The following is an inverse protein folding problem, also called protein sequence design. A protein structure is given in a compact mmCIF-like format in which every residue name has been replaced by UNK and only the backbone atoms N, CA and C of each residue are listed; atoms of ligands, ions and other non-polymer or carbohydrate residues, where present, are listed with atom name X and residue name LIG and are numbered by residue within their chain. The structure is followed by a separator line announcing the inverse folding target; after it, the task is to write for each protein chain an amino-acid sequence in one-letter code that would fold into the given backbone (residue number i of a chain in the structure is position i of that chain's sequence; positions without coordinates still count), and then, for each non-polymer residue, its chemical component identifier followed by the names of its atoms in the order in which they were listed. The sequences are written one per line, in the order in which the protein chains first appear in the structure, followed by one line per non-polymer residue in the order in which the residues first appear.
data_IF_146455745143
#
_entry.id   IF_146455745143
#
_cell.length_a   1.000
_cell.length_b   1.000
_cell.length_c   1.000
_cell.angle_alpha   90.00
_cell.angle_beta   90.00
_cell.angle_gamma   90.00
#
_symmetry.space_group_name_H-M   'P 1'
#
loop_
_entity.id
_entity.type
_entity.pdbx_description
1 polymer ?
#
# COMPACT_ATOMS: atom_id res chain seq x y z
N UNK A 1 51.75 41.43 48.17
CA UNK A 1 52.91 40.28 47.43
C UNK A 1 52.11 39.09 47.01
N UNK A 2 51.73 39.10 45.80
CA UNK A 2 50.87 37.90 45.08
C UNK A 2 49.50 37.10 45.58
N UNK A 3 48.66 36.88 44.38
CA UNK A 3 48.45 36.64 43.24
C UNK A 3 47.19 36.03 42.81
N UNK A 4 46.25 36.36 42.13
CA UNK A 4 45.16 35.64 41.21
C UNK A 4 44.25 34.70 42.00
N UNK A 5 42.86 34.26 41.80
CA UNK A 5 42.41 34.40 40.31
C UNK A 5 40.81 34.87 40.85
N UNK A 6 40.08 35.27 39.63
CA UNK A 6 38.85 35.89 39.01
C UNK A 6 37.84 34.79 38.89
N UNK A 7 36.81 34.72 39.07
CA UNK A 7 35.03 34.34 38.06
C UNK A 7 34.27 35.14 38.42
N UNK A 8 33.78 36.27 37.62
CA UNK A 8 32.81 36.73 37.43
C UNK A 8 30.95 36.31 36.85
N UNK A 9 29.97 35.84 37.31
CA UNK A 9 28.90 35.79 36.87
C UNK A 9 28.40 36.82 36.45
N UNK A 10 27.81 36.42 35.10
CA UNK A 10 27.02 37.26 34.20
C UNK A 10 24.91 36.40 34.08
N UNK A 11 24.46 36.74 34.63
CA UNK A 11 23.00 35.90 34.18
C UNK A 11 22.69 36.10 32.65
N UNK A 12 21.99 35.07 32.21
CA UNK A 12 21.31 35.61 30.82
C UNK A 12 19.66 35.30 31.39
N UNK A 13 19.03 35.74 30.78
CA UNK A 13 17.57 36.68 30.87
C UNK A 13 17.14 36.04 29.49
N UNK A 14 16.10 34.88 29.97
CA UNK A 14 15.77 34.21 28.73
C UNK A 14 14.66 34.91 28.48
N UNK A 15 14.10 35.48 26.75
CA UNK A 15 13.22 36.04 26.19
C UNK A 15 12.42 34.74 25.56
N UNK A 16 11.19 34.20 25.92
CA UNK A 16 10.47 33.18 25.39
C UNK A 16 9.29 33.66 23.93
N UNK A 17 9.98 33.69 22.90
CA UNK A 17 9.24 33.95 21.47
C UNK A 17 8.19 32.57 21.17
N UNK A 18 6.87 32.91 21.38
CA UNK A 18 5.80 32.16 21.00
C UNK A 18 5.60 32.25 19.43
N UNK A 19 6.24 31.32 18.24
CA UNK A 19 5.76 31.45 17.09
C UNK A 19 4.58 30.20 17.03
N UNK A 20 4.00 31.21 16.31
CA UNK A 20 2.87 30.21 15.90
C UNK A 20 2.85 30.03 15.08
N UNK A 21 2.52 28.17 14.96
CA UNK A 21 2.65 27.16 13.78
C UNK A 21 1.30 27.76 12.69
N UNK A 22 2.10 28.26 11.82
CA UNK A 22 0.88 27.62 10.45
C UNK A 22 0.96 26.00 10.38
N UNK A 23 -1.03 25.57 10.38
CA UNK A 23 -1.06 24.71 9.73
C UNK A 23 -1.13 25.45 8.73
N UNK A 24 0.51 24.12 7.74
CA UNK A 24 0.23 24.43 5.81
C UNK A 24 -1.29 23.10 5.89
N UNK A 25 -1.64 23.64 5.12
CA UNK A 25 -2.51 21.98 5.09
C UNK A 25 -1.94 21.37 3.70
N UNK A 26 -1.48 19.87 4.63
CA UNK A 26 -0.59 19.50 3.71
C UNK A 26 -1.68 18.41 3.02
N UNK A 27 -1.98 18.81 1.85
CA UNK A 27 -2.28 18.08 0.55
C UNK A 27 -1.71 16.45 0.15
N UNK A 28 -2.88 15.56 0.20
CA UNK A 28 -2.25 14.01 0.30
C UNK A 28 -1.29 14.07 -1.04
N UNK A 29 -0.49 13.57 -0.88
CA UNK A 29 0.55 13.07 -1.95
C UNK A 29 -0.25 12.41 -3.14
N UNK A 30 -0.05 12.90 -3.75
CA UNK A 30 -1.18 11.97 -5.32
C UNK A 30 -0.34 10.57 -5.70
N UNK A 31 -0.75 9.37 -5.76
CA UNK A 31 0.26 8.62 -6.39
C UNK A 31 0.84 8.75 -7.44
N UNK A 32 2.11 7.43 -7.47
CA UNK A 32 2.92 8.03 -8.86
C UNK A 32 2.21 8.61 -10.37
N UNK A 33 2.31 8.72 -11.40
CA UNK A 33 1.66 8.82 -12.59
C UNK A 33 2.70 7.31 -13.59
N UNK A 34 1.99 6.75 -13.59
CA UNK A 34 2.89 5.60 -13.98
C UNK A 34 2.71 5.50 -15.48
N UNK A 35 2.01 5.76 -15.96
CA UNK A 35 1.45 5.21 -17.33
C UNK A 35 1.85 6.29 -18.66
N UNK A 36 2.46 5.41 -19.99
CA UNK A 36 3.11 6.18 -20.91
C UNK A 36 1.80 6.75 -21.53
N UNK A 37 2.24 8.16 -22.48
CA UNK A 37 1.79 8.73 -23.52
C UNK A 37 1.04 7.89 -24.73
N UNK A 38 -0.61 7.68 -24.41
CA UNK A 38 -1.44 7.18 -25.32
C UNK A 38 -1.41 5.61 -25.08
N UNK A 39 -0.63 5.19 -23.80
CA UNK A 39 -0.58 4.14 -23.29
C UNK A 39 -2.05 3.19 -22.38
N UNK A 40 -1.61 2.24 -21.66
CA UNK A 40 -2.89 1.87 -20.29
C UNK A 40 -2.37 2.46 -19.57
N UNK A 41 -3.83 3.06 -18.97
CA UNK A 41 -3.83 4.13 -17.24
C UNK A 41 -4.64 3.61 -16.64
N UNK A 42 -4.36 3.53 -15.16
CA UNK A 42 -5.40 3.22 -13.92
C UNK A 42 -6.43 4.02 -13.69
N UNK A 43 -7.62 3.51 -13.42
CA UNK A 43 -8.50 4.51 -12.88
C UNK A 43 -7.74 5.50 -12.02
N UNK A 44 -7.30 5.25 -10.90
CA UNK A 44 -6.63 6.15 -10.18
C UNK A 44 -5.55 6.88 -10.38
N UNK A 45 -5.15 6.70 -11.57
CA UNK A 45 -4.07 7.31 -12.09
C UNK A 45 -5.09 8.71 -12.79
N UNK A 46 -6.23 8.27 -13.53
CA UNK A 46 -6.80 9.14 -14.24
C UNK A 46 -7.48 10.11 -13.46
N UNK A 47 -8.21 9.60 -12.43
CA UNK A 47 -8.40 10.65 -11.17
C UNK A 47 -6.97 11.32 -10.93
N UNK A 48 -6.16 10.96 -9.99
CA UNK A 48 -4.83 11.71 -9.71
C UNK A 48 -4.79 12.87 -10.74
N UNK A 49 -4.65 12.49 -11.91
CA UNK A 49 -3.99 13.69 -13.11
C UNK A 49 -5.44 14.50 -13.01
N UNK A 50 -6.56 13.84 -12.90
CA UNK A 50 -7.76 14.83 -13.18
C UNK A 50 -7.91 16.01 -11.87
N UNK A 51 -7.65 15.72 -10.86
CA UNK A 51 -7.35 16.40 -9.26
C UNK A 51 -6.20 17.25 -9.40
N UNK A 52 -5.07 17.10 -9.89
CA UNK A 52 -3.91 18.08 -10.61
C UNK A 52 -4.22 18.90 -10.88
N UNK A 53 -5.14 19.21 -12.45
CA UNK A 53 -5.67 20.12 -12.35
C UNK A 53 -6.46 21.13 -11.70
N UNK A 54 -7.06 20.26 -11.10
CA UNK A 54 -7.81 21.21 -9.95
C UNK A 54 -7.01 22.17 -8.76
N UNK A 55 -6.06 21.47 -8.68
CA UNK A 55 -5.05 21.73 -7.63
C UNK A 55 -4.06 22.59 -8.52
N UNK A 56 -3.68 22.59 -9.20
CA UNK A 56 -2.56 23.62 -10.09
C UNK A 56 -2.77 24.60 -10.70
N UNK A 57 -4.13 24.22 -11.46
CA UNK A 57 -4.84 25.47 -11.99
C UNK A 57 -4.01 25.70 -13.63
N UNK A 58 -4.21 25.01 -15.06
CA UNK A 58 -3.67 25.25 -16.15
C UNK A 58 -3.76 26.76 -16.54
N UNK A 59 -4.35 27.86 -15.93
CA UNK A 59 -4.83 28.60 -16.19
C UNK A 59 -5.94 28.90 -17.03
N UNK A 60 -6.29 30.13 -17.65
CA UNK A 60 -7.76 30.46 -18.24
C UNK A 60 -7.99 29.46 -19.20
N UNK A 61 -9.13 28.97 -19.66
CA UNK A 61 -10.06 28.04 -20.31
C UNK A 61 -9.84 28.62 -21.63
N UNK A 62 -9.55 27.95 -22.53
CA UNK A 62 -8.76 28.64 -23.84
C UNK A 62 -8.71 27.48 -24.82
N UNK A 63 -9.25 27.12 -25.84
CA UNK A 63 -9.23 25.76 -26.62
C UNK A 63 -8.40 26.22 -27.70
N UNK A 64 -7.31 27.44 -27.64
CA UNK A 64 -6.33 27.60 -28.64
C UNK A 64 -5.00 27.74 -27.09
N UNK A 65 -5.24 27.68 -26.24
CA UNK A 65 -3.91 27.29 -25.58
C UNK A 65 -3.62 26.00 -24.95
N UNK A 66 -2.48 25.73 -24.40
CA UNK A 66 -2.27 24.67 -23.76
C UNK A 66 -1.02 24.90 -22.45
N UNK A 67 -0.98 23.60 -21.36
CA UNK A 67 -0.56 23.64 -20.05
C UNK A 67 0.05 21.84 -20.13
N UNK A 68 1.10 22.18 -19.36
CA UNK A 68 1.53 20.33 -19.45
C UNK A 68 0.35 19.93 -18.36
N UNK A 69 1.13 18.17 -18.35
CA UNK A 69 0.40 17.61 -17.97
C UNK A 69 1.16 17.57 -16.61
N UNK A 70 0.91 17.00 -15.21
CA UNK A 70 1.54 16.38 -13.83
C UNK A 70 3.26 15.91 -14.06
N UNK A 71 2.93 15.08 -15.12
CA UNK A 71 4.44 14.41 -15.41
C UNK A 71 5.35 15.79 -16.42
N UNK A 72 4.88 16.71 -17.14
CA UNK A 72 5.44 17.37 -18.16
C UNK A 72 6.10 16.46 -19.56
N UNK A 73 5.22 15.69 -19.59
CA UNK A 73 5.48 15.05 -20.64
C UNK A 73 4.89 15.55 -22.06
N UNK A 74 3.62 16.01 -21.78
CA UNK A 74 2.84 16.67 -22.60
C UNK A 74 2.03 18.04 -22.29
N UNK A 75 2.13 19.18 -23.56
CA UNK A 75 1.13 20.15 -23.07
C UNK A 75 -0.29 19.33 -23.85
N UNK A 76 -1.22 19.61 -23.41
CA UNK A 76 -2.58 19.72 -23.12
C UNK A 76 -3.56 20.70 -22.89
N UNK A 77 -4.54 21.32 -24.64
CA UNK A 77 -5.22 22.16 -24.44
C UNK A 77 -6.43 22.65 -23.25
N UNK A 78 -6.60 23.66 -22.68
CA UNK A 78 -6.65 24.03 -21.75
C UNK A 78 -8.35 24.40 -22.05
N UNK A 79 -9.03 23.26 -22.47
CA UNK A 79 -10.50 23.37 -22.53
C UNK A 79 -10.84 21.93 -21.79
N UNK A 80 -12.42 21.82 -21.94
CA UNK A 80 -13.07 20.41 -21.26
C UNK A 80 -12.31 19.20 -22.08
N UNK A 81 -12.50 19.29 -23.56
CA UNK A 81 -11.68 18.05 -24.16
C UNK A 81 -10.66 17.60 -23.96
N UNK A 82 -9.48 19.08 -23.79
CA UNK A 82 -8.22 18.77 -23.19
C UNK A 82 -7.96 18.62 -21.67
N UNK A 83 -8.93 18.77 -20.83
CA UNK A 83 -8.85 17.95 -19.51
C UNK A 83 -8.77 16.88 -19.84
N UNK A 84 -9.82 16.28 -20.13
CA UNK A 84 -10.12 14.51 -20.68
C UNK A 84 -9.00 13.94 -21.41
N UNK A 85 -8.35 14.61 -22.53
CA UNK A 85 -7.16 14.41 -22.90
C UNK A 85 -5.84 14.38 -21.94
N UNK A 86 -6.27 15.45 -20.79
CA UNK A 86 -4.63 15.20 -20.33
C UNK A 86 -4.65 14.21 -19.20
N UNK A 87 -6.47 13.73 -18.74
CA UNK A 87 -6.78 12.98 -17.61
C UNK A 87 -6.25 11.07 -17.92
N UNK A 88 -7.18 10.80 -19.22
CA UNK A 88 -6.68 9.79 -19.77
C UNK A 88 -4.93 9.60 -20.79
N UNK A 89 -4.60 10.43 -20.59
CA UNK A 89 -2.97 10.53 -20.66
C UNK A 89 -3.50 9.82 -22.43
N UNK A 90 -3.99 10.83 -23.21
CA UNK A 90 -3.83 10.08 -24.58
C UNK A 90 -2.69 10.86 -25.57
N UNK A 91 -2.43 9.98 -26.43
CA UNK A 91 -1.34 10.93 -27.74
C UNK A 91 -2.10 11.79 -29.17
N UNK A 92 -3.59 12.01 -28.88
CA UNK A 92 -4.35 12.45 -30.34
C UNK A 92 -5.01 13.80 -30.17
N UNK A 93 -5.08 14.63 -28.53
CA UNK A 93 -6.09 16.03 -28.83
C UNK A 93 -7.38 15.30 -29.20
N UNK A 94 -7.91 14.38 -28.84
CA UNK A 94 -9.08 15.02 -29.50
C UNK A 94 -10.20 15.82 -28.72
N UNK A 95 -11.03 16.21 -29.47
CA UNK A 95 -12.21 16.97 -29.08
C UNK A 95 -13.29 15.92 -28.76
N UNK A 96 -14.31 16.62 -28.10
CA UNK A 96 -15.76 15.98 -28.17
C UNK A 96 -16.33 15.13 -28.52
N UNK A 97 -15.89 15.62 -30.38
CA UNK A 97 -16.31 14.81 -31.58
C UNK A 97 -15.56 13.58 -30.99
N UNK A 98 -14.29 13.99 -31.18
CA UNK A 98 -13.38 13.06 -31.26
C UNK A 98 -12.84 11.90 -30.14
N UNK A 99 -13.56 11.99 -28.87
CA UNK A 99 -13.65 11.10 -27.80
C UNK A 99 -14.29 9.88 -28.13
N UNK A 100 -14.89 9.48 -28.89
CA UNK A 100 -16.10 8.41 -28.80
C UNK A 100 -15.08 7.16 -29.91
N UNK A 101 -13.84 8.16 -30.41
CA UNK A 101 -13.26 7.07 -31.32
C UNK A 101 -12.15 6.82 -30.37
N UNK A 102 -11.35 6.73 -29.34
CA UNK A 102 -11.05 6.34 -28.27
C UNK A 102 -11.42 5.69 -27.14
N UNK A 103 -13.02 5.61 -27.36
CA UNK A 103 -13.72 5.13 -26.00
C UNK A 103 -14.37 3.99 -26.43
N UNK A 104 -15.18 3.78 -25.86
CA UNK A 104 -16.54 2.52 -26.18
C UNK A 104 -17.30 2.75 -25.30
N UNK A 105 -18.86 3.28 -25.58
CA UNK A 105 -19.74 3.69 -24.97
C UNK A 105 -20.48 2.59 -24.06
N UNK A 106 -20.74 3.24 -22.84
CA UNK A 106 -21.20 2.61 -21.90
C UNK A 106 -22.59 2.78 -21.13
N UNK A 107 -23.18 1.92 -20.57
CA UNK A 107 -24.61 2.23 -19.87
C UNK A 107 -24.45 3.16 -18.53
N UNK A 108 -25.07 4.08 -18.76
CA UNK A 108 -24.39 5.29 -17.41
C UNK A 108 -24.46 4.70 -15.97
N UNK A 109 -25.41 3.67 -15.79
CA UNK A 109 -25.30 2.88 -14.45
C UNK A 109 -23.96 1.97 -14.45
N UNK A 110 -23.06 2.12 -15.06
CA UNK A 110 -22.27 1.07 -15.06
C UNK A 110 -20.92 1.79 -15.25
N UNK A 111 -21.16 3.49 -14.89
CA UNK A 111 -19.70 4.17 -14.85
C UNK A 111 -19.10 4.15 -13.68
N UNK A 112 -17.70 4.35 -13.76
CA UNK A 112 -17.03 3.82 -12.94
C UNK A 112 -15.93 5.17 -13.17
N UNK A 113 -14.86 5.01 -12.12
CA UNK A 113 -13.93 6.85 -11.63
C UNK A 113 -12.56 6.48 -13.50
N UNK A 114 -12.88 7.70 -13.72
CA UNK A 114 -12.21 8.12 -14.51
C UNK A 114 -12.97 7.46 -16.34
N UNK A 115 -14.16 7.05 -15.98
CA UNK A 115 -15.00 7.39 -17.34
C UNK A 115 -15.48 8.76 -17.34
N UNK A 116 -16.23 9.08 -18.53
CA UNK A 116 -16.43 10.46 -18.92
C UNK A 116 -18.37 10.46 -19.05
N UNK A 117 -18.73 11.40 -19.24
CA UNK A 117 -19.74 11.93 -19.71
C UNK A 117 -19.53 12.79 -21.22
N UNK A 118 -19.66 12.64 -22.33
CA UNK A 118 -19.79 13.39 -23.05
C UNK A 118 -20.79 13.75 -23.73
N UNK A 119 -20.67 15.32 -23.79
CA UNK A 119 -22.03 15.63 -24.98
C UNK A 119 -21.18 16.15 -26.03
N UNK A 120 -22.00 15.41 -27.11
CA UNK A 120 -20.66 15.35 -28.64
C UNK A 120 -20.41 16.55 -28.84
N UNK A 121 -20.75 17.60 -29.04
CA UNK A 121 -20.74 19.00 -29.34
C UNK A 121 -20.28 20.25 -28.61
N UNK A 122 -20.79 19.71 -27.46
CA UNK A 122 -20.41 20.43 -26.31
C UNK A 122 -20.16 20.93 -25.15
N UNK A 123 -19.96 19.64 -24.67
CA UNK A 123 -18.95 19.91 -23.33
C UNK A 123 -18.73 18.12 -22.79
N UNK A 124 -17.57 17.96 -21.58
CA UNK A 124 -17.12 16.84 -21.56
C UNK A 124 -16.98 16.91 -19.79
N UNK A 125 -17.79 15.80 -18.78
CA UNK A 125 -16.96 16.13 -17.79
C UNK A 125 -16.07 14.46 -17.45
N UNK A 126 -16.04 14.43 -16.40
CA UNK A 126 -14.83 13.44 -16.04
C UNK A 126 -15.60 12.64 -14.76
N UNK A 127 -16.07 11.53 -14.65
CA UNK A 127 -16.93 11.08 -13.80
C UNK A 127 -15.87 10.50 -12.42
N UNK A 128 -16.02 10.71 -11.32
CA UNK A 128 -15.43 10.27 -10.28
C UNK A 128 -15.83 8.86 -9.13
N UNK A 129 -16.81 9.27 -8.84
CA UNK A 129 -17.40 8.07 -8.03
C UNK A 129 -18.66 8.41 -7.74
N UNK A 130 -19.55 6.94 -7.33
CA UNK A 130 -20.86 6.94 -6.92
C UNK A 130 -20.98 7.10 -5.86
N UNK A 131 -22.36 7.80 -5.24
CA UNK A 131 -22.49 7.54 -3.74
C UNK A 131 -23.41 6.32 -3.66
N UNK A 132 -24.01 5.80 -2.44
CA UNK A 132 -23.98 4.62 -2.10
C UNK A 132 -26.15 4.33 -2.47
N UNK A 133 -26.35 5.09 -3.08
CA UNK A 133 -27.65 5.47 -3.66
C UNK A 133 -27.91 4.98 -5.31
N UNK A 134 -26.44 5.34 -5.63
CA UNK A 134 -26.16 5.21 -7.07
C UNK A 134 -27.06 6.23 -7.85
N UNK A 135 -27.64 7.37 -7.50
CA UNK A 135 -28.19 8.03 -8.43
C UNK A 135 -27.64 9.39 -7.86
N UNK A 136 -26.53 9.38 -7.10
CA UNK A 136 -25.66 10.91 -6.92
C UNK A 136 -24.06 10.61 -6.84
N UNK A 137 -23.75 11.34 -7.54
CA UNK A 137 -22.14 11.22 -7.67
C UNK A 137 -21.01 12.38 -8.29
N UNK A 138 -20.23 12.43 -8.29
CA UNK A 138 -18.80 13.42 -7.89
C UNK A 138 -18.11 12.95 -9.55
N UNK A 139 -17.93 14.44 -10.15
CA UNK A 139 -16.91 14.50 -11.05
C UNK A 139 -16.36 16.01 -10.99
N UNK A 140 -15.02 15.83 -12.02
CA UNK A 140 -14.50 16.42 -12.73
C UNK A 140 -14.76 17.72 -13.81
N UNK A 141 -14.70 18.73 -13.87
CA UNK A 141 -14.90 19.53 -15.26
C UNK A 141 -14.17 20.57 -15.36
N UNK A 142 -13.73 20.97 -16.23
CA UNK A 142 -13.32 22.19 -17.04
C UNK A 142 -13.93 22.97 -18.11
N UNK A 143 -15.36 23.28 -17.87
CA UNK A 143 -16.30 23.81 -18.66
C UNK A 143 -16.11 25.56 -18.89
N UNK A 144 -15.36 25.87 -17.67
CA UNK A 144 -15.34 27.42 -17.78
C UNK A 144 -13.68 27.28 -16.25
N UNK A 145 -12.92 28.74 -16.36
CA UNK A 145 -12.20 28.57 -15.69
C UNK A 145 -12.79 28.70 -13.98
N UNK A 146 -12.59 28.51 -12.84
CA UNK A 146 -11.29 27.11 -12.63
C UNK A 146 -12.11 25.75 -12.91
N UNK A 147 -10.50 25.11 -13.39
CA UNK A 147 -10.71 23.65 -13.12
C UNK A 147 -11.39 23.01 -11.67
N UNK A 148 -12.52 22.54 -12.04
CA UNK A 148 -13.07 21.82 -9.85
C UNK A 148 -13.58 20.30 -10.22
N UNK A 149 -13.40 20.35 -8.82
CA UNK A 149 -14.52 18.64 -8.66
C UNK A 149 -15.84 19.24 -7.92
N UNK A 150 -16.75 19.07 -8.32
CA UNK A 150 -18.17 19.07 -7.77
C UNK A 150 -18.61 17.69 -6.86
N UNK A 151 -18.65 17.77 -5.79
CA UNK A 151 -18.50 16.84 -4.75
C UNK A 151 -19.65 16.13 -4.92
N UNK A 152 -21.19 16.51 -5.18
CA UNK A 152 -22.46 15.90 -5.74
C UNK A 152 -23.24 16.58 -6.51
N UNK A 153 -23.64 15.94 -7.80
CA UNK A 153 -24.71 16.05 -8.59
C UNK A 153 -25.99 14.61 -8.33
N UNK A 154 -26.48 15.15 -9.14
CA UNK A 154 -27.49 13.87 -9.44
C UNK A 154 -27.67 13.28 -10.89
N UNK A 155 -27.84 12.00 -11.32
CA UNK A 155 -27.89 11.68 -12.64
C UNK A 155 -29.40 12.04 -13.01
N UNK A 156 -30.07 12.66 -12.03
CA UNK A 156 -31.66 13.20 -12.48
C UNK A 156 -31.67 14.73 -13.24
N UNK A 157 -30.92 15.36 -12.34
CA UNK A 157 -30.30 16.90 -12.93
C UNK A 157 -30.92 17.44 -14.21
N UNK A 158 -31.81 18.16 -14.19
CA UNK A 158 -32.07 18.67 -15.98
C UNK A 158 -30.65 18.48 -16.66
N UNK A 159 -29.43 19.75 -15.97
CA UNK A 159 -28.36 19.86 -16.62
C UNK A 159 -27.40 19.14 -15.84
N UNK A 160 -26.01 18.99 -16.54
CA UNK A 160 -24.81 18.86 -15.96
C UNK A 160 -23.63 19.85 -16.15
N UNK A 161 -23.08 20.47 -15.64
CA UNK A 161 -22.07 21.27 -15.58
C UNK A 161 -22.62 22.59 -16.77
N UNK A 162 -23.56 22.98 -15.94
CA UNK A 162 -24.81 24.25 -17.06
C UNK A 162 -25.05 23.84 -18.56
N UNK A 163 -25.28 22.78 -18.96
CA UNK A 163 -25.22 21.56 -20.48
C UNK A 163 -26.77 20.52 -20.30
N UNK A 164 -27.52 20.49 -21.13
CA UNK A 164 -28.48 19.38 -21.20
C UNK A 164 -28.15 18.15 -20.71
N UNK A 165 -28.68 17.54 -19.32
CA UNK A 165 -27.93 15.70 -19.56
C UNK A 165 -28.79 15.14 -20.28
N UNK A 166 -29.72 15.29 -20.95
CA UNK A 166 -30.09 14.59 -22.21
C UNK A 166 -29.07 14.58 -23.11
N UNK A 167 -28.48 14.90 -23.36
CA UNK A 167 -27.37 15.24 -24.33
C UNK A 167 -26.08 14.42 -24.31
N UNK A 168 -25.89 14.01 -22.81
CA UNK A 168 -24.33 13.63 -22.35
C UNK A 168 -24.32 11.68 -22.69
N UNK A 169 -23.33 11.07 -23.21
CA UNK A 169 -23.31 9.62 -23.05
C UNK A 169 -22.33 9.42 -22.65
N UNK A 170 -22.52 8.33 -21.70
CA UNK A 170 -21.55 7.86 -21.08
C UNK A 170 -20.10 6.86 -21.72
N UNK A 171 -18.84 7.30 -21.30
CA UNK A 171 -17.72 6.43 -22.52
C UNK A 171 -16.71 6.32 -21.51
N UNK A 172 -15.88 4.77 -21.81
CA UNK A 172 -15.56 4.54 -21.22
C UNK A 172 -13.32 4.16 -22.16
N UNK A 173 -12.63 4.93 -21.80
CA UNK A 173 -11.50 4.92 -22.51
C UNK A 173 -11.04 3.35 -22.48
N UNK A 174 -10.81 3.25 -23.91
CA UNK A 174 -10.33 1.85 -24.42
C UNK A 174 -9.04 1.04 -23.94
N UNK A 175 -8.47 2.14 -23.68
CA UNK A 175 -7.06 1.31 -22.51
C UNK A 175 -7.20 1.22 -21.10
N UNK A 176 -8.11 2.34 -20.87
CA UNK A 176 -8.71 2.16 -18.96
C UNK A 176 -8.03 1.01 -18.76
N UNK A 177 -7.54 0.28 -18.01
CA UNK A 177 -7.62 -0.69 -16.85
C UNK A 177 -7.96 -0.44 -15.35
N UNK A 178 -9.04 -1.22 -14.86
CA UNK A 178 -9.34 -1.29 -13.72
C UNK A 178 -8.12 -1.32 -12.76
N UNK A 179 -8.30 -0.45 -11.33
CA UNK A 179 -6.80 -0.85 -10.14
C UNK A 179 -6.44 -2.34 -9.84
N UNK A 180 -7.32 -2.96 -10.67
CA UNK A 180 -7.24 -4.88 -10.34
C UNK A 180 -6.86 -5.28 -11.75
N UNK A 181 -6.47 -4.25 -13.17
CA UNK A 181 -5.71 -4.43 -13.96
C UNK A 181 -4.60 -3.84 -14.37
N UNK A 182 -4.65 -2.85 -13.81
CA UNK A 182 -3.02 -1.79 -13.70
C UNK A 182 -2.50 -2.75 -12.68
N UNK A 183 -1.61 -3.27 -13.12
CA UNK A 183 -0.51 -3.91 -11.88
C UNK A 183 0.06 -2.49 -10.51
N UNK A 184 -1.05 -2.10 -10.05
CA UNK A 184 -0.89 -1.86 -8.71
C UNK A 184 0.70 -2.76 -8.67
N UNK A 185 2.00 -1.96 -9.17
CA UNK A 185 2.50 -3.25 -8.75
C UNK A 185 2.76 -3.16 -6.56
N UNK A 186 1.58 -3.81 -6.17
CA UNK A 186 1.88 -3.75 -4.75
C UNK A 186 2.98 -4.04 -4.31
N UNK A 187 3.33 -3.10 -3.47
CA UNK A 187 4.42 -3.08 -3.15
C UNK A 187 4.43 -4.09 -1.87
N UNK A 188 4.28 -5.33 -1.89
CA UNK A 188 4.32 -6.05 -0.67
C UNK A 188 6.05 -5.87 -0.20
N UNK A 189 5.60 -5.41 1.38
CA UNK A 189 6.42 -6.16 2.23
C UNK A 189 6.55 -7.25 2.95
N UNK A 190 8.24 -7.14 3.12
CA UNK A 190 7.98 -8.37 4.05
C UNK A 190 9.26 -8.08 5.08
N UNK A 191 9.09 -8.35 6.42
CA UNK A 191 10.38 -8.13 7.22
C UNK A 191 11.25 -9.47 7.63
N UNK A 192 12.35 -9.47 7.74
CA UNK A 192 13.28 -10.80 7.30
C UNK A 192 14.87 -10.25 8.03
N UNK A 193 15.43 -11.35 9.06
CA UNK A 193 16.76 -10.83 9.44
C UNK A 193 17.81 -11.24 7.97
N UNK A 194 18.11 -10.57 6.75
CA UNK A 194 18.48 -11.21 5.62
C UNK A 194 20.03 -11.00 5.52
N UNK A 195 20.74 -11.01 6.13
CA UNK A 195 22.40 -10.97 7.13
C UNK A 195 22.22 -11.88 7.67
N UNK A 196 21.46 -11.95 8.87
CA UNK A 196 21.84 -13.17 9.89
C UNK A 196 22.02 -12.03 11.24
N UNK A 197 22.54 -11.28 11.26
CA UNK A 197 22.71 -10.26 12.59
C UNK A 197 21.50 -10.32 13.46
N UNK A 198 20.56 -10.94 13.66
CA UNK A 198 19.51 -10.95 14.68
C UNK A 198 18.72 -10.05 14.27
N UNK A 199 18.43 -8.88 13.28
CA UNK A 199 17.63 -7.69 13.33
C UNK A 199 16.60 -8.31 12.32
N UNK A 200 15.69 -7.79 12.32
CA UNK A 200 14.62 -7.74 11.04
C UNK A 200 14.41 -6.43 10.58
N UNK A 201 14.83 -6.61 9.09
CA UNK A 201 14.71 -5.37 8.62
C UNK A 201 14.45 -5.53 7.36
N UNK A 202 13.54 -4.31 6.09
CA UNK A 202 12.93 -4.74 5.69
C UNK A 202 13.10 -5.17 4.19
N UNK A 203 12.11 -5.42 3.66
CA UNK A 203 12.19 -6.33 2.26
C UNK A 203 10.93 -5.88 1.84
N UNK A 204 10.65 -5.40 0.43
CA UNK A 204 10.23 -5.10 -1.08
C UNK A 204 9.93 -5.80 -1.93
N UNK A 205 8.79 -6.89 -1.90
CA UNK A 205 8.18 -7.49 -3.93
C UNK A 205 7.83 -6.59 -4.51
N UNK A 206 8.02 -6.20 -5.81
CA UNK A 206 7.43 -5.32 -6.92
C UNK A 206 7.74 -5.98 -8.04
N UNK A 207 6.72 -6.25 -9.08
CA UNK A 207 7.16 -7.10 -10.79
C UNK A 207 7.94 -8.22 -10.35
N UNK A 208 8.08 -9.02 -9.23
CA UNK A 208 8.69 -10.26 -9.19
C UNK A 208 10.33 -9.71 -8.89
N UNK A 209 10.37 -8.65 -8.73
CA UNK A 209 11.57 -8.46 -7.91
C UNK A 209 11.74 -7.81 -6.37
N UNK A 210 12.48 -8.65 -5.57
CA UNK A 210 12.32 -8.67 -4.39
C UNK A 210 13.87 -7.50 -4.01
N UNK A 211 13.61 -6.68 -3.14
CA UNK A 211 14.49 -5.40 -2.86
C UNK A 211 14.94 -5.63 -1.43
N UNK A 212 15.88 -6.31 -0.76
CA UNK A 212 16.14 -6.59 0.53
C UNK A 212 17.09 -5.51 0.90
N UNK A 213 16.63 -4.65 2.15
CA UNK A 213 17.75 -4.15 2.85
C UNK A 213 18.05 -4.64 4.29
N UNK A 214 19.50 -4.08 4.61
CA UNK A 214 19.76 -4.82 6.31
C UNK A 214 20.02 -3.17 7.26
N UNK A 215 19.05 -2.24 7.33
CA UNK A 215 18.56 -1.44 8.33
C UNK A 215 17.47 -1.31 8.02
N UNK A 216 16.94 -0.80 9.26
CA UNK A 216 15.24 -0.31 9.72
C UNK A 216 15.50 1.51 9.23
N UNK A 217 16.29 1.65 7.35
CA UNK A 217 16.04 3.34 7.27
C UNK A 217 15.89 3.27 6.26
N UNK A 218 15.67 4.60 5.37
CA UNK A 218 15.87 4.89 3.95
C UNK A 218 17.00 4.24 3.45
N UNK A 219 16.80 4.22 1.97
CA UNK A 219 17.35 3.74 0.95
C UNK A 219 17.81 2.83 -0.20
N UNK A 220 18.77 2.65 -0.53
CA UNK A 220 18.92 1.59 -1.63
C UNK A 220 18.74 0.25 -1.38
N UNK A 221 18.46 -0.87 -1.68
CA UNK A 221 18.09 -1.80 -1.28
C UNK A 221 19.83 -2.34 -1.70
N UNK A 222 20.09 -3.49 -0.16
CA UNK A 222 21.91 -4.03 -0.61
C UNK A 222 21.43 -5.44 -1.00
N UNK A 223 20.24 -5.84 -1.14
CA UNK A 223 20.10 -7.28 -2.43
C UNK A 223 19.29 -7.02 -2.77
N UNK A 224 19.03 -7.41 -4.21
CA UNK A 224 18.42 -7.31 -5.28
C UNK A 224 18.44 -8.36 -6.33
N UNK A 225 17.15 -8.45 -6.13
CA UNK A 225 16.90 -10.38 -7.39
C UNK A 225 15.48 -10.48 -7.78
N UNK A 226 15.66 -11.01 -9.22
CA UNK A 226 14.18 -11.36 -9.69
C UNK A 226 13.73 -12.69 -9.41
N UNK A 227 12.67 -13.25 -8.84
CA UNK A 227 12.46 -14.69 -8.38
C UNK A 227 10.56 -14.42 -8.42
N UNK A 228 9.91 -15.32 -9.22
CA UNK A 228 8.73 -15.32 -8.92
C UNK A 228 7.82 -15.04 -9.71
N UNK A 229 6.40 -15.10 -10.26
CA UNK A 229 5.78 -14.65 -11.41
C UNK A 229 4.74 -13.03 -10.76
N UNK A 230 5.01 -11.88 -12.13
CA UNK A 230 4.14 -10.99 -11.78
C UNK A 230 2.55 -11.39 -11.43
N UNK A 231 2.14 -12.10 -10.29
CA UNK A 231 0.88 -11.41 -10.21
C UNK A 231 0.76 -10.98 -8.32
N UNK A 232 -0.19 -11.60 -8.27
CA UNK A 232 -0.95 -11.11 -6.49
C UNK A 232 -0.09 -11.77 -5.61
N UNK A 233 0.63 -12.69 -6.18
CA UNK A 233 1.80 -13.53 -5.01
C UNK A 233 2.27 -12.70 -3.58
N UNK A 234 1.96 -13.01 -2.67
CA UNK A 234 2.17 -12.15 -1.22
C UNK A 234 3.65 -13.16 -0.58
N UNK A 235 4.64 -11.66 -0.05
CA UNK A 235 5.81 -12.85 -0.12
C UNK A 235 5.78 -12.91 1.40
N UNK A 236 6.74 -14.07 1.93
CA UNK A 236 6.52 -14.35 3.08
C UNK A 236 8.18 -14.73 3.57
N UNK A 237 8.40 -14.97 4.67
CA UNK A 237 10.04 -14.91 5.31
C UNK A 237 10.22 -15.51 6.12
N UNK A 238 11.14 -16.50 6.36
CA UNK A 238 11.53 -17.25 7.38
C UNK A 238 12.60 -18.16 7.21
N UNK A 239 13.56 -18.76 8.81
CA UNK A 239 15.13 -19.30 8.33
C UNK A 239 14.09 -21.01 7.79
N UNK A 240 13.78 -20.95 6.58
CA UNK A 240 13.68 -22.05 5.79
C UNK A 240 14.66 -23.25 5.67
N UNK A 241 14.57 -24.33 6.78
CA UNK A 241 15.73 -24.99 6.81
C UNK A 241 16.23 -24.71 8.10
N UNK A 242 16.57 -23.77 8.33
CA UNK A 242 17.26 -23.31 10.08
C UNK A 242 18.28 -22.04 9.59
N UNK A 243 19.43 -22.03 9.92
CA UNK A 243 20.75 -20.93 10.12
C UNK A 243 20.09 -19.86 10.54
N UNK A 244 21.46 -18.99 9.81
CA UNK A 244 21.00 -17.65 10.64
C UNK A 244 20.22 -16.71 9.47
N UNK A 245 20.59 -16.68 8.58
CA UNK A 245 19.77 -15.95 7.79
C UNK A 245 18.58 -16.60 7.02
N UNK A 246 17.53 -15.09 7.43
CA UNK A 246 16.22 -15.21 7.12
C UNK A 246 16.15 -15.36 5.53
N UNK A 247 15.56 -16.16 4.57
CA UNK A 247 15.31 -15.95 3.00
C UNK A 247 13.76 -16.22 2.81
N UNK A 248 13.50 -15.50 1.56
CA UNK A 248 12.15 -14.98 0.97
C UNK A 248 11.23 -16.50 0.85
N UNK A 249 10.00 -16.23 0.59
CA UNK A 249 9.45 -17.48 0.26
C UNK A 249 7.91 -16.51 -0.65
N UNK A 250 7.26 -17.26 -1.55
CA UNK A 250 6.53 -16.33 -2.22
C UNK A 250 4.75 -17.44 -2.16
N UNK A 251 3.53 -17.08 -1.43
CA UNK A 251 2.54 -17.73 -1.61
C UNK A 251 1.88 -17.10 -3.05
N UNK A 252 1.51 -18.54 -3.72
CA UNK A 252 0.05 -18.11 -4.67
C UNK A 252 -1.11 -18.30 -3.70
N UNK A 253 -2.14 -17.37 -3.62
CA UNK A 253 -3.21 -17.63 -3.14
C UNK A 253 -4.44 -17.95 -4.31
N UNK A 254 -4.36 -17.86 -5.36
CA UNK A 254 -5.45 -18.52 -6.17
C UNK A 254 -5.18 -20.29 -6.20
N UNK A 255 -3.62 -20.74 -5.65
CA UNK A 255 -3.46 -22.68 -5.65
C UNK A 255 -3.66 -22.55 -4.19
N UNK A 256 -3.07 -22.12 -3.38
CA UNK A 256 -2.93 -22.11 -1.97
C UNK A 256 -1.35 -22.82 -1.85
N UNK A 257 -0.20 -22.19 -2.82
CA UNK A 257 0.89 -23.25 -2.89
C UNK A 257 1.72 -22.00 -2.22
N UNK A 258 2.73 -22.55 -1.91
CA UNK A 258 4.06 -22.01 -1.02
C UNK A 258 5.30 -22.12 -2.11
N UNK A 259 6.12 -21.22 -2.11
CA UNK A 259 7.50 -21.23 -3.11
C UNK A 259 8.33 -20.81 -1.39
N UNK A 260 9.16 -21.84 -1.53
CA UNK A 260 10.09 -21.44 -0.32
C UNK A 260 11.73 -21.04 -0.88
N UNK A 261 12.45 -20.28 -0.77
CA UNK A 261 13.37 -20.07 -1.54
C UNK A 261 14.88 -20.94 -0.62
N UNK A 262 15.78 -20.97 -1.25
CA UNK A 262 16.71 -21.58 -0.40
C UNK A 262 18.00 -20.68 -0.36
N UNK A 263 18.18 -19.46 -0.83
CA UNK A 263 18.94 -18.42 -0.62
C UNK A 263 18.35 -17.04 -0.84
N UNK A 264 18.55 -16.10 -0.60
CA UNK A 264 18.14 -14.48 -1.08
C UNK A 264 19.26 -14.40 -2.21
N UNK A 265 20.50 -15.21 -2.45
CA UNK A 265 21.78 -14.53 -3.66
C UNK A 265 21.05 -14.87 -5.01
N UNK A 266 21.19 -13.71 -5.79
CA UNK A 266 20.57 -13.33 -7.19
C UNK A 266 21.24 -14.57 -8.22
N UNK A 267 20.57 -15.08 -8.91
CA UNK A 267 20.47 -16.24 -9.88
C UNK A 267 20.21 -17.75 -9.29
N UNK A 268 19.71 -17.73 -8.10
CA UNK A 268 19.83 -18.93 -7.34
C UNK A 268 18.06 -19.21 -7.32
N UNK A 269 17.74 -20.08 -7.69
CA UNK A 269 15.85 -20.36 -8.08
C UNK A 269 15.95 -21.08 -7.18
N UNK A 270 16.46 -22.13 -6.39
CA UNK A 270 16.20 -23.26 -5.80
C UNK A 270 15.19 -23.30 -4.63
N UNK A 271 14.01 -23.49 -4.54
CA UNK A 271 13.42 -23.74 -3.86
C UNK A 271 12.71 -25.14 -3.24
N UNK A 272 11.75 -25.05 -2.15
CA UNK A 272 11.00 -26.15 -1.69
C UNK A 272 9.09 -25.52 -2.20
N UNK A 273 8.67 -26.51 -3.07
CA UNK A 273 7.42 -25.97 -3.26
C UNK A 273 6.63 -26.87 -2.63
N UNK A 274 5.77 -26.16 -1.98
CA UNK A 274 4.36 -26.89 -1.15
C UNK A 274 2.99 -26.04 -1.40
N UNK A 275 1.96 -26.87 -1.78
CA UNK A 275 0.85 -27.14 -2.11
C UNK A 275 -0.10 -27.18 -0.86
N UNK A 276 -0.61 -26.43 -0.10
CA UNK A 276 -1.31 -26.79 1.24
C UNK A 276 -2.27 -25.83 1.72
N UNK A 277 -3.64 -25.91 1.90
CA UNK A 277 -4.67 -25.17 2.24
C UNK A 277 -5.55 -25.10 1.10
N UNK A 278 -6.30 -23.75 1.32
CA UNK A 278 -7.39 -24.03 0.31
C UNK A 278 -7.28 -22.37 -0.26
N UNK A 279 -7.45 -22.04 -1.63
CA UNK A 279 -7.70 -20.47 -2.21
C UNK A 279 -7.83 -19.82 -1.31
N UNK A 280 -7.55 -18.49 -1.40
CA UNK A 280 -7.66 -17.51 -0.67
C UNK A 280 -7.58 -17.43 0.56
N UNK A 281 -7.00 -18.18 1.42
CA UNK A 281 -6.39 -18.53 3.06
C UNK A 281 -5.13 -17.46 2.84
N UNK A 282 -4.85 -17.00 4.06
CA UNK A 282 -3.78 -15.86 4.60
C UNK A 282 -2.56 -17.08 4.77
N UNK A 283 -1.49 -16.73 3.82
CA UNK A 283 -0.16 -17.34 4.43
C UNK A 283 0.59 -16.86 6.01
N UNK A 284 0.77 -17.21 6.76
CA UNK A 284 1.67 -16.83 7.85
C UNK A 284 3.21 -18.01 7.91
N UNK A 285 3.90 -17.47 8.89
CA UNK A 285 5.62 -18.14 8.75
C UNK A 285 5.61 -17.63 10.01
N UNK A 286 6.46 -18.85 11.03
CA UNK A 286 6.86 -18.86 12.48
C UNK A 286 7.31 -20.36 12.43
N UNK A 287 8.50 -19.98 13.47
CA UNK A 287 9.17 -21.14 14.42
C UNK A 287 8.14 -21.80 15.36
N UNK A 288 6.76 -22.58 14.85
CA UNK A 288 5.93 -22.80 16.02
C UNK A 288 6.71 -23.97 17.33
N UNK A 289 7.29 -24.46 16.75
CA UNK A 289 8.11 -26.12 17.53
C UNK A 289 9.30 -24.82 18.52
N UNK A 290 10.12 -23.75 18.39
CA UNK A 290 11.27 -23.37 18.74
C UNK A 290 12.27 -24.43 18.23
N UNK A 291 12.74 -25.03 17.56
CA UNK A 291 13.52 -26.07 17.35
C UNK A 291 14.91 -24.95 16.13
N UNK A 292 15.94 -25.63 16.19
CA UNK A 292 16.59 -25.34 14.94
C UNK A 292 16.80 -25.74 13.52
N UNK A 293 15.24 -26.65 12.99
CA UNK A 293 14.95 -26.53 11.99
C UNK A 293 14.32 -25.27 11.29
N UNK A 294 13.76 -24.20 12.45
CA UNK A 294 13.48 -23.07 12.09
C UNK A 294 11.89 -23.04 11.72
N UNK A 295 11.94 -21.78 10.71
CA UNK A 295 10.52 -21.66 10.30
C UNK A 295 9.80 -22.18 9.29
N UNK A 296 8.24 -22.66 9.43
CA UNK A 296 7.37 -23.60 9.37
C UNK A 296 6.52 -22.43 8.54
N UNK A 297 5.89 -23.17 7.61
CA UNK A 297 4.43 -22.20 6.96
C UNK A 297 3.52 -22.88 7.96
N UNK A 298 2.31 -21.84 7.64
CA UNK A 298 0.77 -21.90 8.22
C UNK A 298 0.10 -21.18 7.40
N UNK A 299 -1.03 -21.36 7.89
CA UNK A 299 -2.54 -20.70 6.69
C UNK A 299 -3.35 -20.53 7.87
N UNK A 300 -3.95 -19.00 7.47
CA UNK A 300 -5.40 -18.58 8.11
C UNK A 300 -6.58 -18.57 7.40
N UNK A 301 -7.15 -18.81 7.74
CA UNK A 301 -8.82 -19.30 7.54
C UNK A 301 -9.59 -17.89 7.83
N UNK A 302 -9.74 -16.76 7.01
CA UNK A 302 -10.21 -15.41 7.59
C UNK A 302 -11.35 -15.80 7.76
N UNK A 303 -12.45 -16.46 6.83
CA UNK A 303 -13.78 -16.43 7.23
C UNK A 303 -14.15 -17.15 8.55
N UNK A 304 -13.13 -18.00 9.58
CA UNK A 304 -14.02 -18.78 10.68
C UNK A 304 -12.59 -18.38 11.76
N UNK A 305 -11.90 -17.39 11.36
CA UNK A 305 -10.95 -17.14 12.37
C UNK A 305 -9.61 -18.50 12.62
N UNK A 306 -9.47 -19.29 11.50
CA UNK A 306 -8.64 -20.81 11.92
C UNK A 306 -7.44 -20.24 10.84
N UNK A 307 -6.14 -20.68 12.29
CA UNK A 307 -5.06 -21.16 11.78
C UNK A 307 -4.79 -22.25 11.91
N UNK A 308 -3.94 -23.01 10.76
CA UNK A 308 -3.10 -23.82 10.41
C UNK A 308 -1.99 -23.79 10.75
N UNK A 309 -0.99 -24.67 11.00
CA UNK A 309 0.34 -24.65 11.25
C UNK A 309 1.12 -25.95 11.25
N UNK A 310 1.77 -25.82 10.14
CA UNK A 310 2.72 -26.75 9.94
C UNK A 310 3.80 -26.91 11.02
N UNK A 311 4.35 -29.13 11.25
CA UNK A 311 4.85 -29.08 11.96
C UNK A 311 6.30 -29.06 11.04
N UNK A 312 6.10 -29.49 9.37
CA UNK A 312 7.55 -29.08 8.17
C UNK A 312 6.96 -28.52 7.29
N UNK A 313 7.68 -27.90 6.47
CA UNK A 313 7.44 -27.67 5.30
C UNK A 313 7.98 -28.91 4.27
N UNK A 314 7.61 -29.92 4.14
CA UNK A 314 7.74 -31.36 3.37
C UNK A 314 6.42 -31.38 2.64
N UNK A 315 6.22 -31.47 1.20
CA UNK A 315 5.17 -31.55 0.66
C UNK A 315 3.96 -32.49 1.22
N UNK A 316 4.38 -34.02 2.13
CA UNK A 316 3.99 -34.47 1.96
C UNK A 316 3.31 -35.08 3.56
N UNK A 317 3.69 -33.86 4.93
CA UNK A 317 3.22 -34.13 6.25
C UNK A 317 1.74 -33.48 6.36
N UNK A 318 1.07 -34.02 6.97
CA UNK A 318 -0.23 -33.99 7.69
C UNK A 318 -0.62 -33.18 8.82
N UNK A 319 1.21 -33.57 9.56
CA UNK A 319 0.46 -32.77 10.72
C UNK A 319 1.24 -31.22 10.64
N UNK A 320 -0.05 -31.12 11.87
CA UNK A 320 -0.39 -29.54 11.89
C UNK A 320 -1.04 -29.10 13.66
N UNK A 321 -0.71 -27.71 14.01
CA UNK A 321 -1.63 -27.88 15.00
C UNK A 321 -2.55 -26.99 14.17
N UNK A 322 -3.93 -26.44 14.68
CA UNK A 322 -5.26 -25.74 14.26
C UNK A 322 -5.65 -24.47 15.52
N UNK A 323 -6.21 -24.07 15.37
CA UNK A 323 -6.43 -23.09 16.37
C UNK A 323 -7.14 -21.70 15.93
N UNK A 324 -8.42 -22.06 16.64
CA UNK A 324 -9.52 -21.24 15.84
C UNK A 324 -9.81 -19.63 17.31
N UNK A 325 -8.93 -18.58 16.29
CA UNK A 325 -8.87 -17.21 17.52
C UNK A 325 -8.90 -16.16 16.25
N UNK A 326 -9.78 -14.75 16.57
CA UNK A 326 -9.60 -13.45 15.80
C UNK A 326 -11.23 -13.45 15.14
N UNK A 327 -11.44 -12.42 14.57
CA UNK A 327 -12.19 -12.31 13.55
C UNK A 327 -12.35 -11.70 12.34
N UNK A 328 -13.46 -12.26 11.45
CA UNK A 328 -13.49 -11.84 9.82
C UNK A 328 -12.74 -10.59 9.88
N UNK A 329 -11.72 -10.89 8.71
CA UNK A 329 -10.84 -9.22 8.46
C UNK A 329 -9.90 -9.26 9.08
N UNK A 330 -9.63 -9.82 10.24
CA UNK A 330 -8.37 -9.74 10.85
C UNK A 330 -7.37 -10.25 10.10
N UNK A 331 -5.89 -9.62 9.89
CA UNK A 331 -4.68 -10.25 9.64
C UNK A 331 -4.32 -10.81 10.22
N UNK A 332 -3.68 -12.17 9.98
CA UNK A 332 -2.79 -12.75 10.66
C UNK A 332 -1.49 -11.90 10.57
N UNK A 333 -0.50 -12.67 12.29
CA UNK A 333 0.77 -12.33 11.81
C UNK A 333 1.94 -13.61 12.88
N UNK A 334 2.68 -13.31 13.26
CA UNK A 334 3.66 -14.19 13.82
C UNK A 334 5.00 -13.44 14.39
N UNK A 335 5.57 -14.20 15.83
CA UNK A 335 6.39 -13.59 16.36
C UNK A 335 6.91 -14.32 17.79
N UNK A 336 8.08 -14.24 18.21
CA UNK A 336 8.04 -14.58 19.37
C UNK A 336 8.35 -13.46 20.91
N UNK A 337 6.57 -13.32 20.74
CA UNK A 337 6.53 -12.11 21.74
C UNK A 337 6.98 -12.17 23.03
N UNK A 338 7.40 -11.42 23.52
CA UNK A 338 8.25 -11.36 24.82
C UNK A 338 9.43 -12.14 25.02
N UNK A 339 9.89 -12.81 23.81
CA UNK A 339 11.58 -13.54 23.81
C UNK A 339 11.42 -14.85 23.69
N UNK A 340 12.50 -15.96 24.00
CA UNK A 340 12.73 -17.02 23.57
C UNK A 340 12.42 -17.81 21.95
N UNK A 341 12.43 -18.84 21.37
CA UNK A 341 12.42 -19.72 20.52
C UNK A 341 10.94 -20.44 19.88
N UNK A 342 10.19 -19.78 20.77
CA UNK A 342 9.13 -20.45 19.85
C UNK A 342 8.42 -19.13 19.63
N UNK A 343 7.67 -19.00 17.78
CA UNK A 343 6.68 -18.25 17.93
C UNK A 343 4.79 -18.30 17.83
N UNK A 344 4.48 -17.26 18.28
CA UNK A 344 2.94 -17.33 18.59
C UNK A 344 2.25 -16.53 17.51
N UNK A 345 1.12 -17.02 17.22
CA UNK A 345 0.23 -16.76 16.64
C UNK A 345 -0.34 -14.53 17.13
N UNK A 346 -0.90 -13.88 16.46
CA UNK A 346 -1.42 -12.68 16.36
C UNK A 346 -2.01 -12.40 15.32
N UNK A 347 -3.51 -11.69 15.82
CA UNK A 347 -4.22 -10.84 14.70
C UNK A 347 -4.02 -9.36 14.70
N UNK A 348 -3.96 -8.97 13.82
CA UNK A 348 -4.17 -7.20 13.49
C UNK A 348 -5.87 -6.73 13.28
N UNK A 349 -6.56 -5.97 14.07
CA UNK A 349 -7.85 -5.33 13.11
C UNK A 349 -7.37 -4.42 12.94
N UNK A 350 -7.65 -4.40 11.21
CA UNK A 350 -6.92 -3.16 10.38
C UNK A 350 -8.39 -2.08 10.79
N UNK A 351 -9.56 -2.09 11.19
CA UNK A 351 -10.47 -1.10 11.27
C UNK A 351 -10.26 -0.36 12.46
N UNK A 352 -9.09 -0.84 13.50
CA UNK A 352 -9.28 -0.06 14.87
C UNK A 352 -7.18 0.07 14.92
N UNK A 353 -6.55 -0.59 14.20
CA UNK A 353 -5.10 -0.69 14.34
C UNK A 353 -4.95 -1.35 15.37
N UNK A 354 -5.36 -2.62 15.90
CA UNK A 354 -5.56 -3.19 17.39
C UNK A 354 -4.67 -4.59 17.57
N UNK A 355 -3.33 -4.39 17.47
CA UNK A 355 -2.59 -5.88 17.99
C UNK A 355 -3.07 -6.39 18.48
N UNK A 356 -3.49 -7.85 18.95
CA UNK A 356 -3.52 -9.05 19.71
C UNK A 356 -2.69 -9.84 19.28
N UNK A 357 -2.31 -10.47 20.27
CA UNK A 357 -0.55 -11.28 20.53
C UNK A 357 -0.60 -12.52 21.39
N UNK A 358 -0.95 -13.61 21.42
CA UNK A 358 -1.03 -14.69 22.08
C UNK A 358 0.07 -15.02 22.55
N UNK A 359 -0.39 -15.17 24.52
CA UNK A 359 0.96 -16.00 24.78
C UNK A 359 1.36 -17.42 23.97
N UNK A 360 0.44 -18.12 23.59
CA UNK A 360 0.34 -19.28 23.52
C UNK A 360 0.10 -19.60 22.26
N UNK A 361 0.42 -21.14 21.19
CA UNK A 361 -0.68 -21.22 20.03
C UNK A 361 -1.02 -22.38 20.52
N UNK A 362 -2.00 -22.81 21.92
CA UNK A 362 -2.16 -23.91 22.51
C UNK A 362 -3.95 -23.90 22.58
N UNK A 363 -4.98 -24.49 21.57
CA UNK A 363 -6.42 -24.01 21.48
C UNK A 363 -6.85 -24.10 22.94
N UNK A 364 -8.12 -23.05 23.33
CA UNK A 364 -8.83 -22.42 24.14
C UNK A 364 -7.87 -21.76 25.54
N UNK A 365 -6.50 -21.49 25.03
CA UNK A 365 -6.09 -20.16 25.75
C UNK A 365 -5.55 -18.81 25.65
N UNK A 366 -6.58 -18.23 26.10
CA UNK A 366 -7.14 -16.91 25.54
C UNK A 366 -6.28 -16.02 26.15
N UNK A 367 -4.90 -15.76 26.82
CA UNK A 367 -4.02 -15.20 27.01
C UNK A 367 -3.33 -14.22 26.08
N UNK A 368 -3.69 -13.32 26.01
CA UNK A 368 -3.07 -12.36 25.13
C UNK A 368 -2.80 -10.51 25.50
N UNK A 369 -1.88 -10.36 24.86
CA UNK A 369 -1.42 -8.50 25.02
C UNK A 369 -1.76 -7.96 23.82
N UNK A 370 -2.69 -7.39 24.22
CA UNK A 370 -3.63 -6.29 22.90
C UNK A 370 -3.28 -4.82 23.16
N UNK A 371 -2.40 -4.42 21.63
CA UNK A 371 -1.87 -2.51 21.63
C UNK A 371 -1.90 -2.23 20.44
N UNK A 372 -2.58 -1.07 20.88
CA UNK A 372 -2.72 -0.16 19.48
C UNK A 372 -1.91 0.85 18.85
N UNK A 373 -1.44 0.29 17.39
CA UNK A 373 -0.62 1.37 17.04
C UNK A 373 -0.74 1.36 15.76
N UNK A 374 -0.93 2.76 15.04
CA UNK A 374 -0.94 3.19 13.59
C UNK A 374 -2.20 3.29 13.81
N UNK A 375 -3.13 4.55 12.24
CA UNK A 375 -4.56 5.00 12.28
C UNK A 375 -5.08 4.01 11.51
N UNK A 376 -6.53 3.29 12.55
CA UNK A 376 -7.11 2.45 12.35
C UNK A 376 -8.02 2.75 11.07
N UNK A 377 -8.52 2.10 10.22
CA UNK A 377 -8.98 2.30 8.59
C UNK A 377 -8.21 2.25 7.94
N UNK A 378 -6.98 2.88 7.77
CA UNK A 378 -5.92 3.43 7.15
C UNK A 378 -6.11 2.41 5.78
N UNK A 379 -5.73 1.00 5.70
CA UNK A 379 -5.50 0.29 5.02
C UNK A 379 -4.05 -0.31 4.99
N UNK A 380 -3.54 -0.39 6.25
CA UNK A 380 -1.92 -0.64 6.85
C UNK A 380 -2.07 -1.93 7.48
N UNK A 381 -0.99 -2.49 7.20
CA UNK A 381 -1.20 -4.08 6.93
C UNK A 381 0.37 -3.86 8.17
N UNK A 382 0.29 -5.18 8.77
CA UNK A 382 0.61 -5.56 10.10
C UNK A 382 2.07 -6.37 9.59
N UNK A 383 3.27 -5.99 10.61
CA UNK A 383 4.32 -6.11 10.28
C UNK A 383 4.78 -6.81 12.11
N UNK A 384 5.90 -7.54 12.25
CA UNK A 384 6.22 -8.87 13.22
C UNK A 384 7.75 -8.45 12.96
N UNK A 385 8.69 -8.42 13.78
CA UNK A 385 9.83 -8.99 13.53
C UNK A 385 10.83 -8.53 15.00
N UNK A 386 12.09 -8.80 15.29
CA UNK A 386 13.09 -8.21 16.06
C UNK A 386 13.58 -7.46 15.57
N UNK A 387 13.45 -6.16 15.42
CA UNK A 387 13.93 -4.57 14.73
C UNK A 387 15.51 -4.52 15.22
N UNK A 388 15.42 -4.97 16.65
CA UNK A 388 17.32 -4.13 17.43
C UNK A 388 17.83 -5.93 17.21
N UNK A 389 17.72 -6.69 17.14
CA UNK A 389 18.55 -7.95 17.15
C UNK A 389 19.01 -8.22 18.79
N UNK A 390 18.38 -7.86 19.77
CA UNK A 390 18.83 -7.69 21.01
C UNK A 390 18.33 -8.86 21.72
N UNK A 391 17.63 -10.11 20.79
CA UNK A 391 16.74 -11.27 21.87
C UNK A 391 15.93 -11.04 22.64
N UNK A 392 15.44 -9.83 22.43
CA UNK A 392 13.95 -9.45 23.12
C UNK A 392 12.33 -9.75 22.75
N UNK A 393 12.97 -10.46 21.28
CA UNK A 393 11.76 -11.39 20.61
C UNK A 393 11.38 -9.99 19.91
N UNK A 394 10.37 -10.83 18.86
CA UNK A 394 9.49 -10.14 18.13
C UNK A 394 8.65 -8.62 18.80
N UNK A 395 8.64 -7.60 17.75
CA UNK A 395 7.83 -6.32 18.62
C UNK A 395 6.70 -6.08 17.14
N UNK A 396 6.03 -4.87 16.98
CA UNK A 396 4.70 -4.94 16.04
C UNK A 396 5.76 -3.71 14.90
N UNK A 397 5.11 -3.53 13.98
CA UNK A 397 4.79 -2.63 13.25
C UNK A 397 3.83 -2.32 11.99
N UNK A 398 3.80 -1.44 12.08
CA UNK A 398 2.68 -0.99 10.38
C UNK A 398 3.32 -0.74 9.09
N UNK A 399 3.18 -1.20 8.36
CA UNK A 399 3.33 -0.60 6.67
C UNK A 399 2.25 0.05 5.85
N UNK A 400 2.56 1.32 5.61
CA UNK A 400 1.74 2.33 4.73
C UNK A 400 1.85 2.57 3.35
N UNK A 401 1.19 1.60 2.54
CA UNK A 401 1.54 1.25 0.95
C UNK A 401 1.67 2.20 0.57
N UNK A 402 0.58 3.78 0.70
CA UNK A 402 0.78 4.52 0.11
C UNK A 402 2.06 5.62 -0.01
N UNK A 403 2.77 5.80 0.86
CA UNK A 403 4.61 6.31 1.14
C UNK A 403 5.05 4.98 1.26
N UNK A 404 5.14 4.39 0.65
CA UNK A 404 5.84 2.74 1.46
C UNK A 404 6.75 3.14 2.60
N UNK A 405 6.12 3.73 3.49
CA UNK A 405 6.85 3.77 5.24
C UNK A 405 6.63 2.33 6.33
N UNK A 406 7.28 2.43 6.56
CA UNK A 406 7.26 1.17 7.66
C UNK A 406 7.55 2.01 8.95
N UNK A 407 6.60 1.73 9.99
CA UNK A 407 6.21 2.34 11.30
C UNK A 407 6.15 1.28 12.01
N UNK A 408 7.63 0.84 12.74
CA UNK A 408 8.30 -0.03 13.76
C UNK A 408 8.09 0.64 14.69
N UNK A 409 7.52 -0.30 15.83
CA UNK A 409 6.95 0.04 17.20
C UNK A 409 7.91 -1.17 18.23
N UNK A 410 8.74 -0.50 19.39
CA UNK A 410 10.04 -1.01 19.64
C UNK A 410 9.79 -1.89 21.06
N UNK A 411 8.40 -2.01 21.09
CA UNK A 411 7.72 -2.90 22.13
C UNK A 411 6.46 -3.08 21.94
N UNK A 412 6.35 -4.26 22.52
CA UNK A 412 4.99 -4.58 22.69
C UNK A 412 4.04 -4.53 23.92
N UNK A 413 4.83 -3.56 24.90
CA UNK A 413 4.37 -2.97 26.27
C UNK A 413 2.97 -1.93 25.74
N UNK A 414 1.86 -2.22 26.05
CA UNK A 414 0.76 -1.05 25.94
C UNK A 414 0.95 0.48 26.37
N UNK A 415 2.07 0.02 27.26
CA UNK A 415 2.38 1.37 27.93
C UNK A 415 3.59 2.26 27.51
N UNK A 416 4.08 1.52 26.78
CA UNK A 416 5.51 1.94 26.05
C UNK A 416 5.54 2.81 24.71
N UNK A 417 5.76 3.83 23.89
CA UNK A 417 5.57 4.23 22.50
C UNK A 417 6.50 4.23 21.71
N UNK A 418 7.34 3.47 22.32
CA UNK A 418 9.07 4.01 21.58
C UNK A 418 8.78 3.47 20.05
N UNK A 419 8.64 4.19 19.10
CA UNK A 419 8.69 4.21 17.47
C UNK A 419 9.69 4.96 16.70
N UNK A 420 9.64 4.10 15.52
CA UNK A 420 10.55 4.72 14.23
C UNK A 420 9.85 4.94 13.37
N UNK A 421 9.56 5.94 12.36
CA UNK A 421 9.51 5.69 11.03
C UNK A 421 10.38 5.86 9.68
N UNK A 422 10.23 5.37 9.27
CA UNK A 422 11.41 5.08 7.62
C UNK A 422 10.57 5.19 6.31
N UNK A 423 10.86 5.80 4.81
CA UNK A 423 10.19 5.14 3.51
C UNK A 423 11.12 4.43 2.97
N UNK A 424 10.60 3.41 2.50
CA UNK A 424 11.79 2.54 1.66
C UNK A 424 10.84 1.81 1.18
N UNK A 425 11.31 1.87 -0.36
CA UNK A 425 10.74 0.72 -1.52
C UNK A 425 10.00 2.25 -2.52
N UNK A 426 9.70 3.48 -2.22
CA UNK A 426 9.30 4.28 -3.02
C UNK A 426 10.46 4.21 -4.82
N UNK A 427 9.53 4.34 -5.79
CA UNK A 427 10.34 4.91 -6.85
C UNK A 427 11.03 6.03 -6.57
N UNK A 428 12.14 6.32 -6.60
CA UNK A 428 12.72 7.84 -6.05
C UNK A 428 12.74 8.60 -7.25
N UNK A 429 12.77 9.68 -6.56
CA UNK A 429 11.76 11.17 -7.93
C UNK A 429 12.77 10.89 -8.94
#
# INVERSE_FOLDING_TARGET
MNTYVRRALAGLVAATALTGSLLAAVTPAHASFTSSLGGSISRSEVIERAQYWVDHQPGDYNQGASSPGPTGDRNYRRDCSGFVDMAWHLNSDPNTQGLPGVSTEIARTDLQAGDILDSYYDHVILFNAWEADHVHYSYYAFGATPVHFVPRASINDTEIDSHPNGDYKAYRYNKIIDDTAVKNVQIREVMGDWDGNGSATPGIYRDGVFQLRNSNSTGVSDVSFTWGNVGNWIPIAGKWGGGSETKVGLYDPATSTFHLRWTNTPNDNRETTVQWGNPGWIPIAGNWAGDAEGTKIGIYDPSTGTFHLRWTNTPNDTRETTVQWGNPGWIPLAGNWGGGAVDKIGVYDPATSTFHLRWTNTPNDNRETTVKYGPGGGGWTPLAGNWGGDGTGAKIGTFEPATANFNLRWTIDPADERSSTFGYGNPRP
#
